data_IF_334473162946
#
_entry.id   IF_334473162946
#
_cell.length_a   1.000
_cell.length_b   1.000
_cell.length_c   1.000
_cell.angle_alpha   90.00
_cell.angle_beta   90.00
_cell.angle_gamma   90.00
#
_symmetry.space_group_name_H-M   'P 1'
#
loop_
_entity.id
_entity.type
_entity.pdbx_description
1 polymer ?
#
# COMPACT_ATOMS: atom_id res chain seq x y z
N UNK A 1 -1.85 11.12 10.06
CA UNK A 1 -3.04 11.38 9.07
C UNK A 1 -4.27 10.26 9.54
N UNK A 2 -5.42 11.21 9.57
CA UNK A 2 -7.01 10.38 10.25
C UNK A 2 -7.08 9.68 9.56
N UNK A 3 -7.57 8.94 9.77
CA UNK A 3 -8.62 7.46 8.85
C UNK A 3 -10.03 7.96 8.38
N UNK A 4 -10.96 9.18 9.08
CA UNK A 4 -11.99 9.76 8.76
C UNK A 4 -11.36 10.42 7.33
N UNK A 5 -10.04 11.06 7.44
CA UNK A 5 -10.02 11.95 6.37
C UNK A 5 -9.72 11.73 4.61
N UNK A 6 -10.48 11.13 4.57
CA UNK A 6 -10.62 10.66 2.88
C UNK A 6 -9.69 11.37 1.57
N UNK A 7 -10.13 12.32 1.92
CA UNK A 7 -9.11 13.47 0.88
C UNK A 7 -7.65 13.49 1.28
N UNK A 8 -7.36 13.60 2.46
CA UNK A 8 -6.08 13.65 2.68
C UNK A 8 -4.91 12.09 2.56
N UNK A 9 -5.99 11.19 2.78
CA UNK A 9 -5.44 9.64 2.24
C UNK A 9 -5.70 9.79 0.87
N UNK A 10 -6.60 9.72 0.38
CA UNK A 10 -6.21 10.57 -1.20
C UNK A 10 -5.11 10.59 -2.13
N UNK A 11 -4.82 12.38 -1.39
CA UNK A 11 -3.93 13.04 -1.83
C UNK A 11 -2.49 12.18 -1.26
N UNK A 12 -2.62 11.10 -0.48
CA UNK A 12 -1.04 10.52 0.03
C UNK A 12 -0.73 9.48 -0.85
N UNK A 13 -2.08 9.27 -2.06
CA UNK A 13 -1.96 8.27 -2.91
C UNK A 13 -1.41 8.28 -4.07
N UNK A 14 -1.03 9.75 -4.33
CA UNK A 14 -0.35 11.13 -5.09
C UNK A 14 0.95 10.76 -4.95
N UNK A 15 2.00 9.60 -6.01
CA UNK A 15 3.39 9.44 -5.91
C UNK A 15 3.71 9.46 -7.31
N UNK A 16 5.21 9.74 -7.25
CA UNK A 16 5.89 9.70 -8.46
C UNK A 16 5.97 8.59 -9.17
N UNK A 17 5.55 7.26 -9.12
CA UNK A 17 5.32 6.25 -9.68
C UNK A 17 4.23 6.05 -10.44
N UNK A 18 3.79 5.85 -11.47
CA UNK A 18 2.22 5.72 -11.96
C UNK A 18 1.42 4.32 -11.81
N UNK A 19 1.99 3.32 -11.90
CA UNK A 19 1.39 2.32 -10.98
C UNK A 19 1.51 1.79 -9.84
N UNK A 20 2.65 2.54 -9.27
CA UNK A 20 2.12 2.88 -7.50
C UNK A 20 0.72 3.21 -7.04
N UNK A 21 0.87 4.74 -7.85
CA UNK A 21 -0.35 5.52 -7.69
C UNK A 21 -1.70 4.70 -8.14
N UNK A 22 -1.74 4.15 -9.24
CA UNK A 22 -2.82 3.22 -9.80
C UNK A 22 -3.29 2.28 -8.86
N UNK A 23 -2.24 1.51 -8.39
CA UNK A 23 -2.50 0.32 -7.60
C UNK A 23 -2.80 0.88 -5.84
N UNK A 24 -2.98 1.80 -5.93
CA UNK A 24 -3.17 2.19 -4.11
C UNK A 24 -4.44 2.33 -4.38
N UNK A 25 -4.78 3.73 -5.44
CA UNK A 25 -5.65 4.88 -5.89
C UNK A 25 -6.57 3.70 -5.91
N UNK A 26 -6.83 2.52 -6.56
CA UNK A 26 -8.00 1.49 -7.15
C UNK A 26 -8.36 0.56 -5.65
N UNK A 27 -6.80 0.33 -5.17
CA UNK A 27 -7.75 -0.39 -3.77
C UNK A 27 -7.93 0.39 -2.76
N UNK A 28 -7.49 1.67 -2.72
CA UNK A 28 -8.19 2.79 -1.86
C UNK A 28 -9.93 2.68 -2.18
N UNK A 29 -10.17 2.50 -3.51
CA UNK A 29 -11.59 3.24 -3.46
C UNK A 29 -12.69 1.48 -3.72
N UNK A 30 -11.50 0.54 -3.83
CA UNK A 30 -12.47 -0.59 -3.79
C UNK A 30 -12.80 -1.38 -2.68
N UNK A 31 -11.51 -1.15 -1.50
CA UNK A 31 -11.74 -2.26 -0.28
C UNK A 31 -11.34 -0.92 0.65
N UNK A 32 -10.54 0.14 1.15
CA UNK A 32 -10.88 0.93 1.87
C UNK A 32 -12.15 1.29 2.65
N UNK A 33 -13.71 0.90 1.85
CA UNK A 33 -14.46 1.32 2.81
C UNK A 33 -15.14 0.19 3.39
N UNK A 34 -14.77 -1.14 3.07
CA UNK A 34 -15.23 -2.15 3.91
C UNK A 34 -13.57 -2.73 5.21
N UNK A 35 -12.75 -1.71 4.80
CA UNK A 35 -12.02 -2.04 5.95
C UNK A 35 -11.91 -1.58 7.54
N UNK A 36 -11.52 -2.69 8.42
CA UNK A 36 -11.79 -2.31 9.72
C UNK A 36 -10.79 -1.38 10.25
N UNK A 37 -11.30 -0.40 11.45
CA UNK A 37 -10.38 0.93 11.72
C UNK A 37 -9.16 0.08 11.74
N UNK A 38 -8.63 -1.20 12.31
CA UNK A 38 -6.82 -1.24 12.55
C UNK A 38 -6.53 -1.08 11.19
N UNK A 39 -7.56 -1.96 9.93
CA UNK A 39 -6.67 -2.04 8.86
C UNK A 39 -6.46 -0.98 8.20
N UNK A 40 -7.61 0.19 8.37
CA UNK A 40 -7.22 1.58 7.49
C UNK A 40 -6.03 2.32 8.70
N UNK A 41 -5.95 2.16 9.77
CA UNK A 41 -4.30 2.60 10.52
C UNK A 41 -3.43 2.15 10.13
N UNK A 42 -3.11 0.67 9.87
CA UNK A 42 -2.10 -0.18 9.13
C UNK A 42 -1.94 0.45 7.65
N UNK A 43 -3.02 0.83 6.92
CA UNK A 43 -2.98 1.86 5.65
C UNK A 43 -1.98 2.77 6.06
N UNK A 44 -2.78 3.36 6.34
CA UNK A 44 -2.36 5.10 7.02
C UNK A 44 -0.69 5.26 7.14
N UNK A 45 -0.29 4.12 7.95
CA UNK A 45 1.07 3.83 8.69
C UNK A 45 1.83 3.23 7.12
N UNK A 46 1.36 2.46 6.39
CA UNK A 46 1.87 2.28 4.90
C UNK A 46 2.35 3.29 4.23
N UNK A 47 0.85 4.88 3.77
CA UNK A 47 1.04 5.88 2.89
C UNK A 47 2.07 6.99 3.41
N UNK A 48 2.53 6.42 4.96
CA UNK A 48 3.80 7.25 5.40
C UNK A 48 5.28 7.04 4.59
N UNK A 49 5.50 5.60 4.42
CA UNK A 49 6.73 5.23 3.25
C UNK A 49 7.21 5.48 2.63
N UNK A 50 8.12 5.64 1.80
CA UNK A 50 8.61 6.40 1.11
C UNK A 50 8.59 5.51 -0.23
N UNK A 51 8.20 6.03 -1.70
CA UNK A 51 8.13 5.18 -2.63
C UNK A 51 9.10 4.09 -2.72
N UNK A 52 10.12 4.33 -2.81
CA UNK A 52 11.28 2.74 -2.79
C UNK A 52 11.18 2.08 -2.06
N UNK A 53 10.25 2.34 -0.68
CA UNK A 53 10.10 1.06 0.50
C UNK A 53 8.78 0.55 0.18
N UNK A 54 7.83 1.44 -0.01
CA UNK A 54 6.70 0.37 -0.57
C UNK A 54 7.16 -0.56 -1.78
N UNK A 55 7.44 -0.04 -2.52
CA UNK A 55 7.34 -0.67 -4.11
C UNK A 55 8.94 -1.92 -3.81
N UNK A 56 9.36 -1.76 -2.74
CA UNK A 56 10.17 -2.66 -2.24
C UNK A 56 9.40 -3.80 -1.67
N UNK A 57 8.60 -3.28 -0.26
CA UNK A 57 7.36 -4.01 0.15
C UNK A 57 6.58 -4.72 -0.64
N UNK A 58 6.34 -4.26 -1.61
CA UNK A 58 4.89 -4.95 -2.63
C UNK A 58 6.08 -6.09 -3.53
N UNK A 59 7.33 -5.65 -3.96
CA UNK A 59 8.02 -6.98 -4.51
C UNK A 59 8.24 -7.95 -3.92
N UNK A 60 9.02 -7.81 -2.21
CA UNK A 60 9.66 -8.25 -1.71
C UNK A 60 8.62 -9.19 -0.64
N UNK A 61 7.28 -8.87 -0.96
CA UNK A 61 5.98 -10.03 -0.71
C UNK A 61 6.00 -11.07 -1.91
N UNK A 62 6.77 -10.67 -3.30
CA UNK A 62 6.49 -11.76 -4.28
C UNK A 62 7.88 -12.59 -4.30
N UNK A 63 9.05 -12.18 -3.43
CA UNK A 63 9.93 -12.93 -2.78
C UNK A 63 9.96 -13.79 -2.10
N UNK A 64 9.14 -13.91 -1.13
CA UNK A 64 8.70 -14.68 0.15
C UNK A 64 8.38 -15.98 -0.72
N UNK A 65 7.18 -16.05 -2.10
CA UNK A 65 7.20 -17.22 -2.38
C UNK A 65 8.37 -17.47 -3.49
N UNK A 66 9.56 -16.71 -3.86
CA UNK A 66 10.35 -17.33 -4.04
C UNK A 66 11.52 -17.93 -3.75
N UNK A 67 11.82 -17.26 -2.11
CA UNK A 67 12.68 -17.79 -1.24
C UNK A 67 12.11 -19.68 -1.16
N UNK A 68 11.06 -20.22 -1.54
CA UNK A 68 10.96 -21.29 -1.31
C UNK A 68 11.30 -22.33 -2.37
N UNK A 69 12.22 -21.52 -3.72
CA UNK A 69 12.81 -22.51 -4.65
C UNK A 69 14.24 -22.28 -4.80
N UNK A 70 14.75 -22.04 -3.62
CA UNK A 70 16.18 -22.21 -3.84
C UNK A 70 16.66 -23.64 -2.76
N UNK A 71 16.18 -24.80 -2.71
CA UNK A 71 16.52 -25.74 -1.64
C UNK A 71 16.11 -27.11 -2.74
N UNK A 72 16.35 -26.67 -3.77
CA UNK A 72 16.59 -28.37 -4.44
C UNK A 72 17.82 -28.33 -5.57
#
# INVERSE_FOLDING_TARGET
MNIKNKKQIYWACRRGIRELEILITTFFENKYDNLTNNDKYAFIRFLNYDDRSMINLLINTNLIDKKKLRTI
#
